data_IF_450638290384
#
_entry.id   IF_450638290384
#
_cell.length_a   1.000
_cell.length_b   1.000
_cell.length_c   1.000
_cell.angle_alpha   90.00
_cell.angle_beta   90.00
_cell.angle_gamma   90.00
#
_symmetry.space_group_name_H-M   'P 1'
#
loop_
_entity.id
_entity.type
_entity.pdbx_description
1 polymer ?
#
# COMPACT_ATOMS: atom_id res chain seq x y z
N UNK A 1 34.59 -14.89 48.05
CA UNK A 1 34.23 -16.39 49.52
C UNK A 1 32.84 -16.45 48.49
N UNK A 2 32.37 -17.32 48.10
CA UNK A 2 32.02 -18.96 47.95
C UNK A 2 31.09 -19.18 49.27
N UNK A 3 29.44 -19.61 48.13
CA UNK A 3 29.29 -21.22 47.65
C UNK A 3 27.90 -21.10 47.45
N UNK A 4 27.74 -21.47 46.20
CA UNK A 4 26.73 -22.25 45.64
C UNK A 4 26.31 -23.23 46.81
N UNK A 5 24.94 -23.80 46.97
CA UNK A 5 24.35 -25.32 47.18
C UNK A 5 23.74 -25.24 45.29
N UNK A 6 24.29 -26.46 45.03
CA UNK A 6 24.09 -28.02 44.90
C UNK A 6 22.56 -28.54 44.71
N UNK A 7 22.53 -29.19 43.37
CA UNK A 7 21.63 -29.90 42.57
C UNK A 7 22.20 -31.16 44.00
N UNK A 8 20.35 -32.35 43.51
CA UNK A 8 20.61 -33.57 43.93
C UNK A 8 19.47 -34.38 43.09
N UNK A 9 19.82 -35.23 42.40
CA UNK A 9 18.99 -36.10 41.21
C UNK A 9 17.85 -37.36 41.76
N UNK A 10 17.41 -37.34 41.48
CA UNK A 10 15.75 -38.53 41.86
C UNK A 10 16.12 -39.28 40.92
N UNK A 11 16.88 -40.44 41.05
CA UNK A 11 16.39 -41.69 40.43
C UNK A 11 15.23 -42.47 41.01
N UNK A 12 14.78 -43.30 40.23
CA UNK A 12 15.34 -44.70 38.97
C UNK A 12 13.65 -45.25 38.78
N UNK A 13 13.86 -45.25 37.11
CA UNK A 13 12.61 -46.00 37.17
C UNK A 13 12.75 -46.65 35.32
N UNK A 14 13.99 -47.51 35.82
CA UNK A 14 13.82 -48.40 34.45
C UNK A 14 12.83 -49.67 33.77
N UNK A 15 12.66 -49.33 33.18
CA UNK A 15 11.44 -50.32 32.09
C UNK A 15 12.16 -50.31 30.89
N UNK A 16 13.65 -51.23 30.70
CA UNK A 16 13.97 -51.33 29.46
C UNK A 16 13.21 -52.84 29.03
N UNK A 17 12.58 -52.90 27.98
CA UNK A 17 11.92 -53.99 26.82
C UNK A 17 12.23 -53.36 25.81
N UNK A 18 12.92 -53.67 24.88
CA UNK A 18 13.38 -53.63 23.29
C UNK A 18 12.37 -54.67 22.90
N UNK A 19 11.94 -54.34 21.33
CA UNK A 19 11.62 -55.84 20.50
C UNK A 19 12.34 -55.08 19.36
N UNK A 20 12.70 -55.07 18.58
CA UNK A 20 13.44 -54.20 16.90
C UNK A 20 12.54 -55.29 15.96
N UNK A 21 12.19 -55.00 15.51
CA UNK A 21 11.69 -55.44 13.62
C UNK A 21 11.90 -54.69 13.25
N UNK A 22 13.43 -54.92 12.38
CA UNK A 22 13.69 -53.94 10.84
C UNK A 22 12.57 -54.29 9.67
N UNK A 23 12.05 -53.51 8.84
CA UNK A 23 12.01 -53.78 7.44
C UNK A 23 12.54 -52.38 6.75
N UNK A 24 13.77 -53.06 5.86
CA UNK A 24 14.43 -52.00 5.20
C UNK A 24 13.66 -51.26 3.95
N UNK A 25 14.34 -50.37 3.55
CA UNK A 25 14.53 -49.91 2.55
C UNK A 25 13.41 -48.99 1.16
N UNK A 26 13.19 -47.84 1.04
CA UNK A 26 12.62 -47.20 0.18
C UNK A 26 12.36 -45.61 0.32
N UNK A 27 13.95 -44.73 -0.77
CA UNK A 27 13.42 -43.88 -0.74
C UNK A 27 14.10 -42.66 0.53
N UNK A 28 15.42 -42.20 0.46
CA UNK A 28 15.76 -40.76 0.63
C UNK A 28 15.21 -39.87 0.10
N UNK A 29 14.20 -39.11 0.19
CA UNK A 29 14.24 -37.27 0.26
C UNK A 29 14.07 -36.65 1.45
N UNK A 30 14.67 -36.07 2.36
CA UNK A 30 14.96 -35.46 2.72
C UNK A 30 14.68 -33.83 1.99
N UNK A 31 13.79 -33.68 1.61
CA UNK A 31 13.86 -32.17 1.19
C UNK A 31 13.62 -31.09 2.35
N UNK A 32 14.46 -30.62 2.79
CA UNK A 32 14.25 -29.35 3.56
C UNK A 32 14.10 -28.80 2.72
N UNK A 33 13.15 -27.99 2.65
CA UNK A 33 12.70 -26.99 2.39
C UNK A 33 11.25 -26.34 3.28
N UNK A 34 11.85 -25.65 4.27
CA UNK A 34 11.21 -24.41 5.08
C UNK A 34 10.85 -23.43 3.69
N UNK A 35 9.57 -23.75 2.97
CA UNK A 35 9.67 -22.95 2.57
C UNK A 35 9.00 -21.54 2.78
N UNK A 36 10.15 -20.70 3.41
CA UNK A 36 9.28 -19.18 3.57
C UNK A 36 8.71 -18.82 1.91
N UNK A 37 7.82 -18.79 2.18
CA UNK A 37 6.67 -18.55 1.08
C UNK A 37 6.67 -17.19 0.90
N UNK A 38 7.77 -16.46 0.38
CA UNK A 38 7.71 -15.23 -0.63
C UNK A 38 6.58 -15.39 -1.18
N UNK A 39 5.31 -14.24 -0.69
CA UNK A 39 4.52 -14.17 -1.47
C UNK A 39 4.59 -13.65 -2.84
N UNK A 40 3.91 -14.41 -4.12
CA UNK A 40 4.29 -14.32 -5.15
C UNK A 40 4.21 -13.47 -5.61
N UNK A 41 4.37 -12.02 -6.39
CA UNK A 41 4.50 -10.73 -6.27
C UNK A 41 3.44 -10.03 -7.49
N UNK A 42 2.37 -11.25 -8.23
CA UNK A 42 1.61 -11.25 -8.74
C UNK A 42 0.31 -10.93 -7.38
N UNK A 43 -0.03 -12.03 -6.63
CA UNK A 43 -0.89 -12.28 -5.52
C UNK A 43 -0.57 -10.91 -4.59
N UNK A 44 0.56 -9.76 -4.56
CA UNK A 44 1.14 -9.18 -3.56
C UNK A 44 0.18 -7.24 -4.29
N UNK A 45 0.57 -7.66 -5.83
CA UNK A 45 0.08 -6.64 -6.58
C UNK A 45 -1.81 -6.71 -6.73
N UNK A 46 -1.92 -7.87 -7.03
CA UNK A 46 -3.82 -7.96 -6.57
C UNK A 46 -4.17 -7.82 -5.30
N UNK A 47 -3.42 -7.83 -4.58
CA UNK A 47 -3.67 -7.34 -2.94
C UNK A 47 -4.08 -5.65 -2.99
N UNK A 48 -2.58 -5.32 -3.25
CA UNK A 48 -2.85 -3.85 -3.31
C UNK A 48 -3.45 -2.75 -4.30
N UNK A 49 -4.04 -3.67 -5.29
CA UNK A 49 -5.02 -3.62 -6.09
C UNK A 49 -6.36 -2.75 -4.87
N UNK A 50 -6.80 -3.92 -4.93
CA UNK A 50 -8.31 -4.31 -3.78
C UNK A 50 -8.06 -3.43 -2.45
N UNK A 51 -7.05 -3.29 -2.03
CA UNK A 51 -6.80 -2.86 -0.76
C UNK A 51 -6.96 -0.88 -0.96
N UNK A 52 -6.15 -0.72 -2.47
CA UNK A 52 -6.81 0.83 -2.72
C UNK A 52 -7.55 1.28 -3.45
N UNK A 53 -8.64 -0.01 -4.10
CA UNK A 53 -10.23 0.21 -4.44
C UNK A 53 -10.94 0.54 -3.31
N UNK A 54 -10.69 -0.28 -2.16
CA UNK A 54 -11.45 -0.63 -0.75
C UNK A 54 -11.00 1.19 -0.37
N UNK A 55 -10.14 1.66 -0.22
CA UNK A 55 -10.14 2.60 0.30
C UNK A 55 -10.42 4.01 -0.29
N UNK A 56 -10.39 3.79 -1.60
CA UNK A 56 -10.69 5.15 -2.31
C UNK A 56 -12.23 5.20 -3.02
N UNK A 57 -12.78 4.62 -3.30
CA UNK A 57 -13.97 4.30 -3.55
C UNK A 57 -15.19 5.13 -3.10
N UNK A 58 -15.32 5.24 -1.38
CA UNK A 58 -16.08 6.04 -0.71
C UNK A 58 -15.59 7.29 -1.26
N UNK A 59 -14.31 7.85 -0.98
CA UNK A 59 -14.11 9.30 -0.50
C UNK A 59 -14.91 10.28 -1.87
N UNK A 60 -15.05 9.96 -2.81
CA UNK A 60 -15.77 11.22 -3.50
C UNK A 60 -16.87 11.46 -3.48
N UNK A 61 -17.92 10.82 -2.87
CA UNK A 61 -18.89 11.05 -2.10
C UNK A 61 -19.29 11.64 -0.70
N UNK A 62 -18.30 11.59 -0.01
CA UNK A 62 -17.78 12.50 1.43
C UNK A 62 -17.47 14.10 0.99
N UNK A 63 -17.53 14.54 0.00
CA UNK A 63 -17.06 15.51 -0.64
C UNK A 63 -18.45 16.79 -0.58
N UNK A 64 -18.15 17.79 -0.09
CA UNK A 64 -19.00 19.01 -0.25
C UNK A 64 -20.07 19.42 -1.30
N UNK A 65 -21.37 19.45 -0.83
CA UNK A 65 -22.05 19.76 -2.21
C UNK A 65 -21.23 20.81 -3.11
N UNK A 66 -21.64 20.17 -4.02
CA UNK A 66 -20.56 21.63 -5.17
C UNK A 66 -19.62 21.32 -5.53
N UNK A 67 -18.63 20.21 -4.77
CA UNK A 67 -17.39 20.05 -4.95
C UNK A 67 -17.09 19.21 -6.12
N UNK A 68 -16.18 19.16 -7.22
CA UNK A 68 -15.64 18.51 -8.26
C UNK A 68 -14.81 17.41 -7.74
N UNK A 69 -14.67 16.50 -7.04
CA UNK A 69 -13.67 15.15 -5.81
C UNK A 69 -13.83 14.53 -6.99
N UNK A 70 -13.19 13.62 -7.40
CA UNK A 70 -13.41 12.24 -8.08
C UNK A 70 -11.86 11.58 -7.72
N UNK A 71 -12.10 9.95 -8.47
CA UNK A 71 -11.03 9.40 -8.61
C UNK A 71 -10.07 9.42 -9.91
N UNK A 72 -9.17 10.10 -10.27
CA UNK A 72 -8.07 10.52 -10.84
C UNK A 72 -7.29 9.18 -11.74
N UNK A 73 -6.80 8.84 -10.57
CA UNK A 73 -6.02 7.83 -11.20
C UNK A 73 -6.55 6.50 -10.22
N UNK A 74 -6.39 4.85 -10.82
CA UNK A 74 -6.08 3.84 -10.12
C UNK A 74 -5.52 2.77 -11.04
N UNK A 75 -4.29 2.92 -10.91
CA UNK A 75 -3.25 1.70 -11.65
C UNK A 75 -1.47 1.83 -10.89
N UNK A 76 -1.89 0.62 -11.79
CA UNK A 76 -0.05 0.44 -11.62
C UNK A 76 0.92 1.69 -12.31
N UNK A 77 1.83 1.48 -11.89
CA UNK A 77 3.25 2.53 -12.45
C UNK A 77 4.43 2.74 -12.46
N UNK A 78 5.12 2.86 -13.33
CA UNK A 78 6.48 1.87 -13.51
C UNK A 78 7.49 3.08 -12.46
N UNK A 79 8.54 2.35 -11.42
CA UNK A 79 8.92 3.01 -10.42
C UNK A 79 10.15 3.57 -11.37
N UNK A 80 10.53 2.64 -12.49
CA UNK A 80 11.75 3.06 -13.02
C UNK A 80 11.73 4.28 -13.64
N UNK A 81 12.43 5.30 -14.34
CA UNK A 81 12.44 6.19 -14.77
C UNK A 81 11.99 6.29 -16.66
N UNK A 82 10.93 6.82 -16.90
CA UNK A 82 10.27 6.90 -17.57
C UNK A 82 10.69 6.93 -19.21
N UNK A 83 11.76 7.02 -19.13
CA UNK A 83 13.22 7.33 -20.68
C UNK A 83 13.49 5.29 -20.62
N UNK A 84 13.11 4.78 -19.94
CA UNK A 84 13.47 3.71 -20.22
C UNK A 84 12.20 2.77 -21.04
N UNK A 85 12.52 2.52 -22.30
CA UNK A 85 11.52 1.42 -22.89
C UNK A 85 11.84 -0.03 -22.54
N UNK A 86 12.42 -0.05 -21.15
CA UNK A 86 12.57 -1.47 -20.61
C UNK A 86 11.20 -2.26 -20.21
N UNK A 87 11.43 -3.38 -19.94
CA UNK A 87 10.34 -3.99 -19.22
C UNK A 87 9.94 -3.54 -18.07
N UNK A 88 8.50 -3.56 -17.72
CA UNK A 88 8.00 -3.05 -16.35
C UNK A 88 8.06 -3.67 -15.16
N UNK A 89 9.41 -3.91 -14.93
CA UNK A 89 10.56 -4.96 -13.83
C UNK A 89 9.74 -4.53 -12.36
N UNK A 90 9.82 -3.28 -12.40
CA UNK A 90 9.30 -2.52 -11.03
C UNK A 90 8.46 -1.66 -11.20
N UNK A 91 7.05 -1.96 -10.04
CA UNK A 91 5.88 -1.14 -10.48
C UNK A 91 5.54 -0.96 -8.85
N UNK A 92 4.31 0.18 -9.16
CA UNK A 92 3.57 0.42 -7.63
C UNK A 92 2.51 0.64 -7.98
N UNK A 93 1.35 0.48 -6.93
CA UNK A 93 0.36 0.52 -7.11
C UNK A 93 -0.19 2.50 -6.72
N UNK A 94 -0.68 3.41 -7.64
CA UNK A 94 -0.68 4.54 -7.80
C UNK A 94 -2.42 4.57 -7.49
N UNK A 95 -3.16 5.65 -6.60
CA UNK A 95 -4.72 6.10 -6.47
C UNK A 95 -4.56 7.01 -6.63
N UNK A 96 -5.11 7.98 -7.02
CA UNK A 96 -5.50 9.87 -6.90
C UNK A 96 -7.00 9.87 -6.65
N UNK A 97 -7.43 10.49 -5.60
CA UNK A 97 -8.78 11.31 -5.24
C UNK A 97 -8.01 12.54 -5.43
N UNK A 98 -8.56 13.63 -6.00
CA UNK A 98 -8.60 14.89 -6.36
C UNK A 98 -9.87 15.77 -7.18
N UNK A 99 -9.78 17.44 -6.52
CA UNK A 99 -10.32 17.59 -7.00
C UNK A 99 -11.09 19.16 -6.17
N UNK A 100 -11.44 20.40 -6.92
CA UNK A 100 -12.04 21.82 -6.55
C UNK A 100 -12.75 21.23 -5.08
N UNK A 101 -12.38 21.82 -4.32
CA UNK A 101 -13.74 22.34 -3.17
C UNK A 101 -13.51 23.46 -2.80
N UNK A 102 -14.70 24.17 -3.45
CA UNK A 102 -14.98 25.75 -3.50
C UNK A 102 -15.61 26.00 -1.89
N UNK A 103 -15.92 25.37 -0.95
CA UNK A 103 -15.98 25.88 0.53
C UNK A 103 -16.12 24.13 0.98
N UNK A 104 -15.08 24.52 2.21
CA UNK A 104 -15.02 23.52 3.35
C UNK A 104 -13.85 22.47 2.95
N UNK A 105 -12.82 23.08 2.27
CA UNK A 105 -11.62 22.03 2.29
C UNK A 105 -11.35 21.32 3.10
N UNK A 106 -10.86 22.64 4.53
CA UNK A 106 -9.83 22.02 5.48
C UNK A 106 -10.71 20.55 6.48
N UNK A 107 -12.10 20.88 6.27
CA UNK A 107 -13.07 20.11 6.84
C UNK A 107 -13.39 18.90 6.18
N UNK A 108 -13.35 18.79 4.83
CA UNK A 108 -13.40 17.90 4.00
C UNK A 108 -11.78 17.18 4.21
N UNK A 109 -11.08 17.76 4.15
CA UNK A 109 -9.26 17.25 4.23
C UNK A 109 -9.23 16.44 5.96
N UNK A 110 -10.07 17.26 6.77
CA UNK A 110 -9.83 16.57 7.88
C UNK A 110 -10.66 14.74 8.19
N UNK A 111 -11.74 14.81 7.14
CA UNK A 111 -12.96 13.99 7.42
C UNK A 111 -12.00 12.82 6.14
N UNK A 112 -11.14 12.65 5.55
CA UNK A 112 -10.38 11.93 4.43
C UNK A 112 -9.28 11.52 5.34
N UNK A 113 -8.30 12.82 6.49
CA UNK A 113 -7.55 11.88 7.30
C UNK A 113 -8.27 10.87 8.40
N UNK A 114 -9.85 11.29 8.82
CA UNK A 114 -10.18 10.38 9.88
C UNK A 114 -10.84 9.28 8.81
N UNK A 115 -11.22 9.09 7.59
CA UNK A 115 -11.60 7.74 6.51
C UNK A 115 -10.06 6.70 6.89
N UNK A 116 -8.93 7.93 6.65
CA UNK A 116 -7.72 6.75 6.63
C UNK A 116 -7.05 6.06 7.93
N UNK A 117 -7.88 6.81 9.11
CA UNK A 117 -7.30 6.40 10.30
C UNK A 117 -8.21 5.14 10.56
N UNK A 118 -9.57 5.29 10.27
CA UNK A 118 -10.55 4.28 10.30
C UNK A 118 -10.53 2.96 9.48
N UNK A 119 -9.96 3.03 8.47
CA UNK A 119 -9.16 2.25 7.66
C UNK A 119 -7.51 1.63 8.12
N UNK A 120 -7.59 2.17 9.11
CA UNK A 120 -5.70 1.67 10.10
C UNK A 120 -4.66 2.07 9.65
N UNK A 121 -4.91 3.54 8.96
CA UNK A 121 -3.30 4.69 8.69
C UNK A 121 -2.97 4.88 9.80
N UNK A 122 -1.76 5.36 10.38
CA UNK A 122 -1.53 5.78 11.22
C UNK A 122 -1.34 7.56 10.65
N UNK A 123 -1.03 8.30 11.24
CA UNK A 123 -1.06 9.44 10.94
C UNK A 123 0.73 9.44 11.21
N UNK A 124 1.40 9.73 10.34
CA UNK A 124 2.87 10.25 10.43
C UNK A 124 3.90 11.67 10.67
N UNK A 125 2.77 12.60 10.50
CA UNK A 125 3.77 13.77 9.88
C UNK A 125 2.34 15.09 9.30
N UNK A 126 1.91 16.17 9.86
CA UNK A 126 1.24 17.06 9.24
C UNK A 126 2.21 18.31 9.11
N UNK A 127 1.98 19.18 7.54
CA UNK A 127 3.11 20.27 7.57
C UNK A 127 1.26 21.09 7.25
N UNK A 128 2.20 22.40 8.43
CA UNK A 128 1.30 23.52 7.52
C UNK A 128 2.15 24.36 6.84
N UNK A 129 1.65 24.61 5.66
CA UNK A 129 2.04 25.63 4.64
C UNK A 129 2.13 27.26 5.16
N UNK A 130 2.75 28.14 4.04
CA UNK A 130 2.51 29.55 4.58
C UNK A 130 1.07 30.03 4.52
N UNK A 131 0.78 30.69 5.45
CA UNK A 131 -0.62 31.44 5.74
C UNK A 131 -0.68 32.54 5.16
N UNK A 132 0.52 33.34 4.63
CA UNK A 132 0.67 34.74 4.17
C UNK A 132 0.26 35.24 2.97
N UNK A 133 -1.14 35.52 2.81
CA UNK A 133 -1.65 36.35 2.34
C UNK A 133 -1.30 37.34 1.61
N UNK A 134 -1.40 36.68 0.08
CA UNK A 134 -1.65 37.70 -1.41
C UNK A 134 -2.72 37.38 -2.03
N UNK A 135 -3.69 37.88 -2.19
CA UNK A 135 -4.67 37.46 -3.32
C UNK A 135 -4.37 36.89 -4.31
N UNK A 136 -4.31 35.76 -5.13
CA UNK A 136 -3.63 35.07 -6.22
C UNK A 136 -2.27 33.98 -5.82
N UNK A 137 -1.86 33.92 -4.61
CA UNK A 137 -0.63 32.30 -4.03
C UNK A 137 -1.58 31.00 -4.51
N UNK A 138 -0.80 30.22 -5.50
CA UNK A 138 -0.97 28.86 -5.21
C UNK A 138 -0.34 28.28 -4.37
N UNK A 139 -0.89 27.24 -3.80
CA UNK A 139 0.36 26.36 -3.06
C UNK A 139 -0.33 25.32 -1.75
N UNK A 140 0.37 24.63 -1.32
CA UNK A 140 -0.05 23.70 0.10
C UNK A 140 -0.26 23.97 1.11
N UNK A 141 -1.34 24.15 1.73
CA UNK A 141 -1.67 25.17 2.86
C UNK A 141 -1.66 24.19 3.90
N UNK A 142 -2.00 22.73 3.97
CA UNK A 142 -1.57 21.18 4.72
C UNK A 142 -1.45 20.32 4.11
N UNK A 143 -0.71 19.56 4.59
CA UNK A 143 -0.43 18.63 3.97
C UNK A 143 -0.02 17.11 5.14
N UNK A 144 -1.19 16.20 5.10
CA UNK A 144 -0.72 15.21 6.37
C UNK A 144 -0.42 14.14 5.60
N UNK A 145 0.60 13.26 6.40
CA UNK A 145 1.33 11.70 6.15
C UNK A 145 0.91 11.21 6.67
N UNK A 146 0.07 9.75 6.15
CA UNK A 146 -0.28 8.91 6.42
C UNK A 146 0.61 7.32 6.29
N UNK A 147 0.22 6.32 6.73
CA UNK A 147 0.66 5.03 6.35
C UNK A 147 0.20 3.90 7.39
N UNK A 148 -0.34 2.85 6.20
CA UNK A 148 -0.64 1.31 7.12
C UNK A 148 0.08 0.61 6.21
N UNK A 149 0.98 -0.30 7.48
CA UNK A 149 1.95 -1.61 6.39
C UNK A 149 2.68 -0.50 5.87
N UNK A 150 2.61 -1.38 4.55
CA UNK A 150 3.56 -1.13 3.11
C UNK A 150 2.91 0.28 2.41
N UNK A 151 1.44 0.48 3.00
CA UNK A 151 0.66 1.74 1.60
C UNK A 151 1.13 2.94 2.60
N UNK A 152 1.18 3.95 1.40
CA UNK A 152 1.53 5.48 2.11
C UNK A 152 0.22 5.81 1.64
N UNK A 153 -0.11 6.99 2.09
CA UNK A 153 -1.20 7.84 1.69
C UNK A 153 -0.87 9.35 2.61
N UNK A 154 -1.15 10.45 1.40
CA UNK A 154 -0.80 11.68 1.41
C UNK A 154 -2.41 12.51 1.20
N UNK A 155 -2.57 13.55 2.35
CA UNK A 155 -3.67 14.05 2.14
C UNK A 155 -2.88 15.83 2.12
N UNK A 156 -3.25 16.12 0.68
CA UNK A 156 -2.88 18.16 0.78
C UNK A 156 -4.18 18.44 0.32
N UNK A 157 -4.39 19.64 1.33
CA UNK A 157 -5.29 20.65 0.94
C UNK A 157 -4.55 22.01 0.14
N UNK A 158 -4.06 22.71 -0.56
CA UNK A 158 -3.69 23.56 -1.65
C UNK A 158 -5.00 24.78 -2.45
N UNK A 159 -4.32 25.58 -2.50
CA UNK A 159 -5.29 26.95 -3.00
C UNK A 159 -4.54 26.53 -4.70
N UNK A 160 -5.10 26.73 -5.37
CA UNK A 160 -4.83 26.80 -6.84
C UNK A 160 -6.10 27.72 -7.82
N UNK A 161 -5.13 28.58 -8.26
CA UNK A 161 -6.36 29.79 -9.24
C UNK A 161 -7.15 30.28 -8.35
N UNK A 162 -6.48 30.80 -6.94
CA UNK A 162 -7.85 31.07 -5.95
C UNK A 162 -9.16 29.93 -5.65
N UNK A 163 -8.95 28.94 -6.13
CA UNK A 163 -10.16 27.66 -5.58
C UNK A 163 -9.14 26.73 -4.90
N UNK A 164 -10.16 26.59 -3.77
CA UNK A 164 -9.57 25.30 -2.79
C UNK A 164 -9.62 23.69 -3.63
N UNK A 165 -8.25 23.10 -3.25
CA UNK A 165 -8.12 21.82 -3.98
C UNK A 165 -7.65 20.81 -2.86
N UNK A 166 -8.38 20.13 -2.65
CA UNK A 166 -7.79 18.26 -2.21
C UNK A 166 -8.03 17.23 -2.99
N UNK A 167 -6.36 16.89 -2.54
CA UNK A 167 -6.09 15.93 -2.98
C UNK A 167 -5.84 15.00 -1.60
N UNK A 168 -5.83 13.41 -2.37
CA UNK A 168 -5.68 11.99 -1.65
C UNK A 168 -4.56 11.65 -2.57
N UNK A 169 -3.25 11.43 -2.69
CA UNK A 169 -2.56 10.46 -2.67
C UNK A 169 -2.22 8.97 -2.26
N UNK A 170 -2.65 7.68 -2.73
CA UNK A 170 -2.17 6.45 -1.94
C UNK A 170 -1.44 5.72 -3.11
N UNK A 171 -0.49 4.91 -2.71
CA UNK A 171 0.69 4.32 -2.98
C UNK A 171 0.77 2.84 -2.31
N UNK A 172 1.35 2.31 -2.89
CA UNK A 172 2.00 1.18 -2.66
C UNK A 172 3.53 1.43 -2.59
N UNK A 173 4.03 -0.27 -1.98
CA UNK A 173 5.68 -0.07 -2.37
C UNK A 173 5.99 -0.32 -3.70
N UNK A 174 6.89 -0.22 -4.37
CA UNK A 174 7.54 -0.77 -5.76
C UNK A 174 8.07 -2.02 -5.70
N UNK A 175 6.98 -2.80 -6.50
CA UNK A 175 7.73 -4.58 -6.13
C UNK A 175 8.08 -4.76 -7.76
N UNK A 176 8.94 -6.28 -7.46
CA UNK A 176 9.74 -6.72 -9.04
C UNK A 176 8.58 -7.68 -9.04
N UNK A 177 8.68 -7.29 -10.63
CA UNK A 177 7.62 -8.20 -11.58
C UNK A 177 8.72 -8.60 -12.53
N UNK A 178 8.06 -10.13 -13.15
CA UNK A 178 8.93 -10.63 -14.45
C UNK A 178 8.76 -9.36 -15.78
N UNK A 179 9.87 -10.04 -16.33
CA UNK A 179 10.19 -8.88 -17.76
C UNK A 179 8.73 -8.93 -18.42
N UNK A 180 8.14 -9.90 -18.61
CA UNK A 180 6.80 -9.86 -19.39
C UNK A 180 5.34 -9.15 -18.93
N UNK A 181 5.68 -8.94 -17.77
CA UNK A 181 4.78 -8.36 -16.87
C UNK A 181 3.89 -6.82 -17.50
N UNK A 182 2.97 -6.86 -17.55
CA UNK A 182 2.32 -5.89 -18.09
C UNK A 182 1.25 -5.07 -16.91
N UNK A 183 1.45 -3.81 -17.32
CA UNK A 183 1.10 -3.13 -15.91
C UNK A 183 -0.79 -2.70 -16.08
N UNK A 184 -1.17 -2.89 -15.36
CA UNK A 184 -2.81 -3.14 -14.42
C UNK A 184 -3.57 -1.47 -14.44
N UNK A 185 -4.65 -1.04 -14.70
CA UNK A 185 -5.47 -0.23 -14.57
C UNK A 185 -6.72 -1.11 -13.89
N UNK A 186 -7.15 -0.17 -12.77
CA UNK A 186 -8.55 -0.78 -11.90
C UNK A 186 -9.64 0.07 -13.07
N UNK A 187 -10.51 -0.25 -12.98
CA UNK A 187 -11.89 0.05 -13.69
C UNK A 187 -12.69 1.05 -13.04
N UNK A 188 -12.26 1.70 -11.58
CA UNK A 188 -12.26 2.88 -11.44
C UNK A 188 -11.50 3.89 -12.04
N UNK A 189 -10.28 3.33 -12.44
CA UNK A 189 -9.88 4.41 -13.29
C UNK A 189 -10.28 4.97 -14.52
N UNK A 190 -10.57 6.31 -14.51
CA UNK A 190 -11.14 7.20 -15.59
C UNK A 190 -10.21 7.18 -17.65
N UNK A 191 -9.11 6.14 -17.09
CA UNK A 191 -8.14 5.85 -18.82
C UNK A 191 -8.58 4.26 -18.56
N UNK A 192 -9.39 3.51 -17.68
CA UNK A 192 -9.85 2.40 -18.28
C UNK A 192 -9.93 1.74 -19.63
N UNK A 193 -9.87 1.02 -19.89
CA UNK A 193 -10.35 0.84 -21.18
C UNK A 193 -9.68 1.51 -22.79
N UNK A 194 -8.48 2.42 -22.51
CA UNK A 194 -8.06 3.61 -23.22
C UNK A 194 -6.94 2.63 -23.53
N UNK A 195 -6.59 2.80 -25.62
CA UNK A 195 -5.42 2.09 -25.49
C UNK A 195 -4.40 2.72 -25.59
N UNK A 196 -3.19 1.73 -24.74
CA UNK A 196 -2.06 2.41 -24.78
C UNK A 196 -1.07 1.70 -24.76
N UNK A 197 0.45 1.46 -25.01
CA UNK A 197 1.13 0.37 -24.94
C UNK A 197 1.90 -0.42 -23.91
N UNK A 198 1.20 0.96 -22.51
CA UNK A 198 1.55 0.23 -21.17
C UNK A 198 0.59 -0.78 -20.66
N UNK A 199 -0.34 -0.71 -21.36
CA UNK A 199 -1.75 -1.29 -20.20
C UNK A 199 -2.22 -2.32 -21.40
N UNK A 200 -3.21 -3.51 -21.24
CA UNK A 200 -3.32 -4.01 -21.97
C UNK A 200 -4.75 -4.26 -22.34
N UNK A 201 -5.71 -3.15 -21.43
CA UNK A 201 -7.19 -3.20 -20.88
C UNK A 201 -7.49 -2.21 -22.41
N UNK A 202 -7.04 -1.59 -23.12
CA UNK A 202 -7.79 -0.67 -24.41
C UNK A 202 -7.81 -1.95 -25.21
N UNK A 203 -8.98 -1.91 -25.96
CA UNK A 203 -9.35 -2.26 -26.95
C UNK A 203 -9.06 -1.83 -28.23
#
# INVERSE_FOLDING_TARGET
MTTRPQCRPRTLGVAIAALLTTTLIGGCSMDSTTGETTPDAVSTASDHQHALEELLSPLPDLAPEGSQVQITQLRETTCLRPEAEAPQTETSWVGVVSGAVPSGAAGYQSQLVQQLEEAGFEVRNTVAGPTDGGSGQNGDLTTTYTRRGELSAVVTHSLSGGTDQVELLAKSPCQPHPEDHQMLRSELDPEYGLSSSLYPDGR
#
